data_IF_070120597900
#
_entry.id   IF_070120597900
#
_cell.length_a   1.000
_cell.length_b   1.000
_cell.length_c   1.000
_cell.angle_alpha   90.00
_cell.angle_beta   90.00
_cell.angle_gamma   90.00
#
_symmetry.space_group_name_H-M   'P 1'
#
loop_
_entity.id
_entity.type
_entity.pdbx_description
1 polymer ?
#
# COMPACT_ATOMS: atom_id res chain seq x y z
N UNK A 1 4.67 -26.87 -17.39
CA UNK A 1 3.98 -25.67 -17.71
C UNK A 1 4.07 -24.57 -16.82
N UNK A 2 3.98 -23.32 -17.79
CA UNK A 2 4.21 -21.90 -16.60
C UNK A 2 3.58 -21.88 -15.21
N UNK A 3 4.38 -21.72 -14.20
CA UNK A 3 3.54 -21.52 -12.65
C UNK A 3 3.38 -19.75 -12.92
N UNK A 4 3.65 -18.97 -13.72
CA UNK A 4 3.08 -17.86 -13.50
C UNK A 4 4.13 -16.82 -12.71
N UNK A 5 5.03 -17.15 -12.52
CA UNK A 5 5.81 -16.44 -11.67
C UNK A 5 7.11 -15.63 -12.52
N UNK A 6 7.14 -14.50 -12.04
CA UNK A 6 8.73 -13.98 -12.60
C UNK A 6 9.69 -14.32 -12.13
N UNK A 7 10.62 -14.49 -12.68
CA UNK A 7 12.09 -15.26 -12.11
C UNK A 7 13.05 -14.15 -12.55
N UNK A 8 14.39 -13.73 -11.94
CA UNK A 8 15.66 -13.17 -12.49
C UNK A 8 17.05 -14.13 -12.21
N UNK A 9 17.14 -14.57 -13.00
CA UNK A 9 18.46 -15.71 -13.35
C UNK A 9 19.49 -14.57 -13.10
N UNK A 10 20.69 -14.72 -13.03
CA UNK A 10 22.00 -14.81 -13.34
C UNK A 10 22.80 -15.47 -13.72
N UNK A 11 23.34 -15.45 -14.43
CA UNK A 11 24.68 -16.44 -15.06
C UNK A 11 26.02 -16.36 -14.34
N UNK A 12 26.19 -17.41 -13.52
CA UNK A 12 27.78 -17.53 -12.79
C UNK A 12 28.42 -18.55 -13.47
N UNK A 13 29.02 -17.64 -14.57
CA UNK A 13 30.46 -18.53 -15.22
C UNK A 13 31.09 -19.58 -14.65
N UNK A 14 31.68 -19.67 -13.18
CA UNK A 14 32.45 -20.35 -12.65
C UNK A 14 32.11 -21.53 -12.16
N UNK A 15 30.16 -21.27 -12.10
CA UNK A 15 29.13 -22.93 -12.02
C UNK A 15 28.84 -23.19 -12.75
N UNK A 16 29.07 -22.68 -14.24
CA UNK A 16 28.27 -22.92 -15.54
C UNK A 16 26.25 -22.97 -15.18
N UNK A 17 26.33 -22.19 -14.23
CA UNK A 17 25.01 -22.23 -14.08
C UNK A 17 23.94 -20.68 -14.03
N UNK A 18 22.58 -20.87 -13.70
CA UNK A 18 21.94 -19.82 -13.53
C UNK A 18 21.55 -19.99 -12.04
N UNK A 19 22.40 -18.87 -11.34
CA UNK A 19 21.56 -18.60 -9.99
C UNK A 19 20.45 -17.96 -9.90
N UNK A 20 19.04 -18.20 -9.22
CA UNK A 20 18.03 -17.17 -9.21
C UNK A 20 18.19 -16.31 -8.13
N UNK A 21 18.16 -15.10 -8.55
CA UNK A 21 18.31 -14.06 -8.04
C UNK A 21 17.38 -13.29 -6.82
N UNK A 22 16.37 -13.07 -7.71
CA UNK A 22 14.71 -13.08 -7.30
C UNK A 22 13.62 -13.56 -7.74
N UNK A 23 12.76 -13.78 -6.90
CA UNK A 23 11.34 -14.46 -7.98
C UNK A 23 9.97 -13.53 -7.66
N UNK A 24 8.97 -13.47 -8.31
CA UNK A 24 7.94 -12.49 -7.59
C UNK A 24 6.35 -12.96 -8.49
N UNK A 25 5.46 -13.25 -7.82
CA UNK A 25 5.03 -12.74 -6.24
C UNK A 25 6.30 -13.65 -5.25
N UNK A 26 6.80 -12.75 -4.37
CA UNK A 26 7.70 -13.40 -3.29
C UNK A 26 6.75 -13.61 -2.15
N UNK A 27 5.86 -14.76 -1.56
CA UNK A 27 5.33 -14.87 -0.75
C UNK A 27 3.76 -14.60 -0.35
N UNK A 28 3.20 -15.07 0.36
CA UNK A 28 1.67 -14.59 0.77
C UNK A 28 1.09 -12.42 0.46
N UNK A 29 1.96 -12.18 0.73
CA UNK A 29 1.48 -10.51 0.33
C UNK A 29 1.53 -10.14 -0.50
N UNK A 30 2.06 -11.04 -1.75
CA UNK A 30 2.36 -10.53 -2.64
C UNK A 30 1.66 -10.46 -3.73
N UNK A 31 0.09 -11.96 -3.71
CA UNK A 31 -0.73 -11.94 -3.98
C UNK A 31 -1.78 -10.52 -3.81
N UNK A 32 -2.51 -10.52 -5.05
CA UNK A 32 -3.33 -9.38 -5.37
C UNK A 32 -4.59 -9.17 -4.57
N UNK A 33 -4.88 -8.41 -3.80
CA UNK A 33 -5.31 -7.91 -2.75
C UNK A 33 -6.08 -9.20 -1.83
N UNK A 34 -5.00 -9.90 -1.40
CA UNK A 34 -5.26 -10.70 0.01
C UNK A 34 -5.85 -10.08 1.01
N UNK A 35 -5.52 -8.60 1.19
CA UNK A 35 -5.94 -7.97 2.20
C UNK A 35 -6.84 -6.93 1.47
N UNK A 36 -8.11 -6.88 2.36
CA UNK A 36 -9.31 -5.92 1.73
C UNK A 36 -8.86 -4.20 1.96
N UNK A 37 -9.84 -3.53 1.64
CA UNK A 37 -9.67 -2.32 1.91
C UNK A 37 -9.76 -1.35 2.72
N UNK A 38 -8.34 -0.53 2.99
CA UNK A 38 -7.74 0.08 4.07
C UNK A 38 -7.20 -0.94 5.73
N UNK A 39 -7.05 -2.00 4.53
CA UNK A 39 -5.97 -3.38 5.27
C UNK A 39 -4.54 -3.34 4.72
N UNK A 40 -3.36 -3.68 5.33
CA UNK A 40 -2.25 -4.08 4.95
C UNK A 40 -1.92 -6.07 5.37
N UNK A 41 -1.07 -6.18 4.36
CA UNK A 41 -0.34 -7.40 4.85
C UNK A 41 1.22 -7.01 5.30
N UNK A 42 1.01 -8.30 6.65
CA UNK A 42 2.32 -8.25 7.19
C UNK A 42 2.25 -9.47 8.09
N UNK A 43 3.72 -10.28 7.58
CA UNK A 43 4.19 -11.53 7.71
C UNK A 43 4.47 -11.51 9.10
N UNK A 44 4.81 -10.80 9.99
CA UNK A 44 5.26 -10.71 11.05
C UNK A 44 4.13 -10.74 12.22
N UNK A 45 3.07 -10.08 11.76
CA UNK A 45 2.17 -9.93 13.27
C UNK A 45 1.03 -10.77 12.86
N UNK A 46 0.09 -10.22 11.77
CA UNK A 46 -0.86 -10.72 11.23
C UNK A 46 -1.04 -11.20 9.59
N UNK A 47 -1.59 -11.65 8.95
CA UNK A 47 -1.70 -11.57 7.26
C UNK A 47 -2.15 -10.61 7.04
N UNK A 48 -3.47 -10.60 7.51
CA UNK A 48 -4.14 -8.74 7.17
C UNK A 48 -4.17 -8.39 8.54
N UNK A 49 -3.71 -6.98 8.67
CA UNK A 49 -4.34 -5.79 9.71
C UNK A 49 -4.99 -4.74 8.84
N UNK A 50 -5.65 -4.22 10.00
CA UNK A 50 -6.37 -2.71 9.98
C UNK A 50 -5.49 -1.81 10.12
N UNK A 51 -5.51 -0.67 9.57
CA UNK A 51 -4.81 0.64 9.46
C UNK A 51 -5.18 1.15 10.57
N UNK A 52 -4.32 1.73 11.30
CA UNK A 52 -4.75 2.49 13.09
C UNK A 52 -5.37 3.68 12.72
N UNK A 53 -6.90 3.14 13.60
CA UNK A 53 -7.98 4.32 13.28
C UNK A 53 -8.94 3.47 12.58
N UNK A 54 -8.90 2.13 11.81
CA UNK A 54 -10.25 1.30 10.80
C UNK A 54 -9.89 0.56 12.26
N UNK A 55 -11.27 -0.50 12.03
CA UNK A 55 -11.62 -1.92 12.20
C UNK A 55 -12.19 -2.89 11.14
N UNK A 56 -11.95 -3.91 11.50
CA UNK A 56 -12.59 -4.83 10.13
C UNK A 56 -14.07 -4.57 9.95
N UNK A 57 -14.48 -4.78 8.91
CA UNK A 57 -15.81 -4.78 8.28
C UNK A 57 -16.21 -5.37 8.62
N UNK A 58 -16.16 -7.28 8.49
CA UNK A 58 -16.93 -8.30 9.08
C UNK A 58 -15.73 -8.66 10.37
N UNK A 59 -16.11 -8.46 11.45
CA UNK A 59 -15.67 -9.00 12.26
C UNK A 59 -15.66 -10.60 12.36
N UNK A 60 -16.39 -11.49 11.93
CA UNK A 60 -16.75 -13.03 12.05
C UNK A 60 -15.62 -13.41 11.29
N UNK A 61 -16.03 -12.71 9.96
CA UNK A 61 -15.06 -12.99 9.04
C UNK A 61 -13.26 -13.04 9.32
N UNK A 62 -13.31 -11.65 9.91
CA UNK A 62 -12.19 -11.03 10.51
C UNK A 62 -11.56 -12.00 11.68
N UNK A 63 -12.33 -12.96 12.65
CA UNK A 63 -11.66 -13.81 13.62
C UNK A 63 -11.58 -14.82 12.78
N UNK A 64 -11.90 -15.55 11.53
CA UNK A 64 -11.00 -16.10 10.82
C UNK A 64 -10.28 -16.11 10.08
N UNK A 65 -9.59 -15.02 10.02
CA UNK A 65 -8.50 -14.94 9.70
C UNK A 65 -8.37 -14.69 8.28
N UNK A 66 -10.15 -14.23 7.30
CA UNK A 66 -10.32 -14.02 6.22
C UNK A 66 -10.35 -11.93 6.62
N UNK A 67 -9.80 -11.39 5.55
CA UNK A 67 -9.25 -10.09 5.64
C UNK A 67 -9.90 -9.63 4.22
N UNK A 68 -10.50 -10.32 3.28
CA UNK A 68 -10.80 -9.46 2.53
C UNK A 68 -12.06 -8.66 2.14
N UNK A 69 -13.07 -8.66 3.13
CA UNK A 69 -13.88 -7.47 3.24
C UNK A 69 -13.03 -6.13 3.47
N UNK A 70 -12.02 -5.95 4.39
CA UNK A 70 -11.16 -4.89 5.02
C UNK A 70 -11.41 -4.41 5.76
N UNK A 71 -11.01 -3.26 5.70
CA UNK A 71 -11.99 -2.40 7.47
C UNK A 71 -12.41 -1.06 6.72
N UNK A 72 -12.79 -0.42 7.68
CA UNK A 72 -13.37 0.59 7.96
C UNK A 72 -13.13 1.70 8.65
N UNK A 73 -13.26 3.01 8.89
CA UNK A 73 -13.04 4.11 9.22
C UNK A 73 -13.66 4.18 10.89
N UNK A 74 -13.09 4.50 12.02
CA UNK A 74 -14.14 4.20 13.19
C UNK A 74 -14.57 5.50 13.40
N UNK A 75 -14.07 6.40 12.77
CA UNK A 75 -14.61 7.80 12.78
C UNK A 75 -15.04 8.02 11.58
N UNK A 76 -15.68 9.03 11.13
CA UNK A 76 -16.03 9.68 10.29
C UNK A 76 -15.24 10.75 9.90
N UNK A 77 -14.74 11.04 8.53
CA UNK A 77 -14.31 12.28 7.94
C UNK A 77 -14.99 13.46 8.31
N UNK A 78 -14.63 14.75 8.90
CA UNK A 78 -14.97 15.88 8.61
C UNK A 78 -14.73 17.14 7.51
N UNK A 79 -13.69 16.70 6.70
CA UNK A 79 -13.56 17.25 5.88
C UNK A 79 -13.16 19.20 5.82
N UNK A 80 -13.69 19.62 7.45
CA UNK A 80 -13.76 20.72 7.36
C UNK A 80 -12.75 21.19 8.59
N UNK A 81 -11.08 20.53 8.23
CA UNK A 81 -10.29 21.51 8.45
C UNK A 81 -10.21 20.42 10.50
N UNK A 82 -10.78 19.39 10.32
CA UNK A 82 -10.56 18.81 11.39
C UNK A 82 -9.43 17.38 10.85
N UNK A 83 -10.10 17.06 10.13
CA UNK A 83 -9.25 15.75 9.47
C UNK A 83 -7.21 15.87 9.39
N UNK A 84 -6.34 14.44 9.62
CA UNK A 84 -5.05 14.64 10.04
C UNK A 84 -4.78 12.80 9.15
N UNK A 85 -3.89 13.25 9.10
CA UNK A 85 -2.74 12.06 8.11
C UNK A 85 -2.39 11.22 9.51
N UNK A 86 -2.32 9.75 8.89
CA UNK A 86 -1.42 8.73 9.84
C UNK A 86 -0.20 8.53 9.02
N UNK A 87 1.34 8.94 9.31
CA UNK A 87 2.44 8.42 8.62
C UNK A 87 2.08 6.72 8.76
N UNK A 88 1.93 6.00 7.47
CA UNK A 88 2.60 4.88 7.22
C UNK A 88 4.22 4.60 7.34
N UNK A 89 4.66 3.51 7.88
CA UNK A 89 5.82 3.01 6.72
C UNK A 89 6.32 1.96 6.19
N UNK A 90 7.18 1.44 5.78
CA UNK A 90 7.43 0.40 4.98
C UNK A 90 6.94 -0.28 4.11
N UNK A 91 5.89 1.11 3.59
CA UNK A 91 4.53 0.30 2.68
C UNK A 91 5.13 0.27 1.39
N UNK A 92 4.47 -0.28 0.77
CA UNK A 92 4.26 -0.75 -0.24
C UNK A 92 3.02 0.38 -1.15
N UNK A 93 3.00 0.97 -1.95
CA UNK A 93 1.83 1.85 -2.58
C UNK A 93 0.48 1.06 -2.85
N UNK A 94 -0.56 1.63 -2.13
CA UNK A 94 -1.77 0.76 -2.82
C UNK A 94 -2.01 1.39 -4.57
N UNK A 95 -2.57 0.48 -5.20
CA UNK A 95 -3.11 0.19 -6.35
C UNK A 95 -3.33 1.97 -6.83
N UNK A 96 -2.37 2.32 -7.86
CA UNK A 96 -3.21 3.50 -8.47
C UNK A 96 -4.20 3.71 -9.44
N UNK A 97 -5.05 2.99 -9.46
CA UNK A 97 -5.66 3.38 -10.27
C UNK A 97 -6.63 4.52 -9.73
N UNK A 98 -6.72 4.97 -8.93
CA UNK A 98 -7.70 6.34 -8.35
C UNK A 98 -6.27 7.22 -8.12
N UNK A 99 -5.42 7.42 -8.73
CA UNK A 99 -3.89 8.29 -8.03
C UNK A 99 -4.36 9.88 -9.11
N UNK A 100 -3.71 10.71 -8.43
CA UNK A 100 -3.67 12.01 -8.69
C UNK A 100 -1.98 11.83 -8.52
N UNK A 101 -1.04 12.38 -9.87
CA UNK A 101 -0.06 13.01 -9.45
C UNK A 101 0.50 14.51 -10.23
N UNK A 102 1.36 15.28 -9.00
CA UNK A 102 2.01 16.03 -9.61
C UNK A 102 3.73 15.85 -8.88
N UNK A 103 4.63 15.97 -10.10
CA UNK A 103 5.64 15.58 -9.64
C UNK A 103 6.55 17.22 -8.91
N UNK A 104 6.09 18.35 -9.24
CA UNK A 104 6.50 19.60 -9.01
C UNK A 104 6.71 20.33 -8.10
N UNK A 105 5.62 19.54 -6.72
CA UNK A 105 5.42 20.07 -5.77
C UNK A 105 6.09 19.03 -4.66
N UNK A 106 5.95 19.16 -3.29
CA UNK A 106 6.54 17.99 -2.22
C UNK A 106 5.64 17.49 -1.09
N UNK A 107 5.78 16.91 -0.30
CA UNK A 107 4.93 16.19 0.45
C UNK A 107 3.55 17.45 1.08
N UNK A 108 4.28 18.09 1.70
CA UNK A 108 3.38 19.47 2.56
C UNK A 108 2.47 19.90 1.74
N UNK A 109 2.99 20.40 0.61
CA UNK A 109 1.48 20.69 -0.18
C UNK A 109 0.76 19.73 -0.72
N UNK A 110 1.33 18.84 -0.60
CA UNK A 110 0.08 17.59 -1.15
C UNK A 110 -0.51 17.16 -0.55
N UNK A 111 -0.26 17.34 1.18
CA UNK A 111 -1.25 17.04 2.47
C UNK A 111 -2.02 18.32 2.21
N UNK A 112 -1.29 19.74 2.45
CA UNK A 112 -2.56 20.96 2.12
C UNK A 112 -3.40 20.57 0.71
N UNK A 113 -2.96 20.34 -0.17
CA UNK A 113 -4.44 19.84 -1.65
C UNK A 113 -5.30 18.70 -1.09
N UNK A 114 -4.84 17.85 -0.54
CA UNK A 114 -5.45 16.85 0.25
C UNK A 114 -6.53 17.17 1.21
N UNK A 115 -6.37 17.68 1.88
CA UNK A 115 -6.93 18.22 2.84
C UNK A 115 -8.13 18.95 2.36
N UNK A 116 -7.58 20.34 1.20
CA UNK A 116 -8.87 20.75 0.37
C UNK A 116 -9.81 20.14 -0.09
N UNK A 117 -9.15 18.49 -0.70
CA UNK A 117 -10.31 17.70 -1.32
C UNK A 117 -11.11 16.31 -0.71
N UNK A 118 -11.96 16.92 -0.55
CA UNK A 118 -12.79 15.71 0.63
C UNK A 118 -12.78 14.25 0.20
N UNK A 119 -12.69 13.94 -1.49
CA UNK A 119 -12.28 12.52 -1.89
C UNK A 119 -11.01 12.22 -1.20
N UNK A 120 -10.24 12.82 -1.10
CA UNK A 120 -8.55 12.63 -0.99
C UNK A 120 -8.49 11.55 0.47
N UNK A 121 -7.65 10.13 0.27
CA UNK A 121 -7.68 9.29 1.46
C UNK A 121 -6.21 9.18 1.75
N UNK A 122 -5.70 9.56 0.76
CA UNK A 122 -4.25 9.18 1.27
C UNK A 122 -2.91 10.06 0.01
N UNK A 123 -2.04 10.42 0.57
CA UNK A 123 -0.94 10.79 -0.14
C UNK A 123 0.69 10.18 0.40
N UNK A 124 1.37 10.35 -1.02
CA UNK A 124 2.74 9.82 -0.69
C UNK A 124 3.52 10.63 -1.81
N UNK A 125 5.20 10.48 -1.74
CA UNK A 125 6.15 11.14 -2.51
C UNK A 125 5.56 10.14 -3.72
N UNK A 126 5.76 10.71 -4.77
CA UNK A 126 5.99 10.03 -6.03
C UNK A 126 7.51 9.35 -6.34
N UNK A 127 8.30 10.17 -6.00
CA UNK A 127 10.26 9.34 -6.21
C UNK A 127 10.56 9.89 -4.64
N UNK A 128 11.29 8.92 -4.01
CA UNK A 128 12.01 9.10 -2.61
C UNK A 128 12.93 9.16 -2.68
N UNK A 129 13.52 9.52 -3.62
CA UNK A 129 15.35 10.41 -4.00
C UNK A 129 15.43 11.64 -3.06
N UNK A 130 16.62 11.79 -2.62
CA UNK A 130 16.36 13.17 -2.42
C UNK A 130 15.60 13.87 -1.06
N UNK A 131 15.59 12.86 -0.22
CA UNK A 131 14.33 13.20 0.45
C UNK A 131 12.69 13.30 0.20
N UNK A 132 12.64 12.47 -0.53
CA UNK A 132 11.00 12.52 -1.25
C UNK A 132 11.06 13.90 -2.06
N UNK A 133 10.38 13.73 -3.70
CA UNK A 133 10.07 14.35 -4.39
C UNK A 133 8.52 14.21 -5.32
N UNK A 134 7.74 15.12 -5.63
CA UNK A 134 6.57 14.68 -6.34
C UNK A 134 5.31 14.52 -5.33
N UNK A 135 4.00 14.71 -5.89
CA UNK A 135 2.84 14.07 -4.87
C UNK A 135 2.10 13.01 -5.74
N UNK A 136 1.78 11.70 -5.12
CA UNK A 136 0.40 11.01 -4.98
C UNK A 136 -0.15 11.34 -4.13
N UNK A 137 -1.70 11.46 -5.07
CA UNK A 137 -2.82 11.70 -3.96
C UNK A 137 -4.12 10.67 -4.33
N UNK A 138 -4.09 9.59 -3.64
CA UNK A 138 -5.58 8.70 -3.60
C UNK A 138 -6.96 9.54 -3.51
N UNK A 139 -8.01 9.15 -4.25
CA UNK A 139 -9.25 9.71 -4.26
C UNK A 139 -9.93 7.86 -3.98
N UNK A 140 -11.00 8.20 -3.15
CA UNK A 140 -11.32 7.01 -2.37
C UNK A 140 -12.83 7.65 -1.79
#
# INVERSE_FOLDING_TARGET
>A
TPSGVLQQFMWISKEQDRNLIWVSPNGQCDAYRLCGPYGYCDIVTSLCNCIRGFKPRNLQAWALGDGVSGCVRNIQLSCKGGDRFLHLKNMKLPDTTSVTVDRRIGVEECKRRCLSNCNCTAVANADIRNGGLGCLMWIG
#
